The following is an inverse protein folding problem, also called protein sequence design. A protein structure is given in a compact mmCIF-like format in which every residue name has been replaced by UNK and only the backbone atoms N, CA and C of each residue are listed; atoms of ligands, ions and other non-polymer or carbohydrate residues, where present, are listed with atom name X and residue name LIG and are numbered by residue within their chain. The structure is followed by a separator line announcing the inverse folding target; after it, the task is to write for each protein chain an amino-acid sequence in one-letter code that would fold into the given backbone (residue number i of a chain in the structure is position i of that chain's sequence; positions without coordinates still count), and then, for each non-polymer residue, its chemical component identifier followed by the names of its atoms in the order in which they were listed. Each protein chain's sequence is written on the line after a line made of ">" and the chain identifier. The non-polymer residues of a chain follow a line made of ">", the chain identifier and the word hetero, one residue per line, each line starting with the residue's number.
data_IF_191013793505
#
_entry.id   IF_191013793505
#
_cell.length_a   1.000
_cell.length_b   1.000
_cell.length_c   1.000
_cell.angle_alpha   90.00
_cell.angle_beta   90.00
_cell.angle_gamma   90.00
#
_symmetry.space_group_name_H-M   'P 1'
#
loop_
_entity.id
_entity.type
_entity.pdbx_description
1 polymer ?
#
# COMPACT_ATOMS: atom_id res chain seq x y z
N UNK A 1 -28.99 0.33 6.43
CA UNK A 1 -28.48 -0.61 7.67
C UNK A 1 -28.00 -0.20 8.68
N UNK A 2 -28.18 0.50 9.23
CA UNK A 2 -27.94 1.19 10.30
C UNK A 2 -26.52 0.19 11.33
N UNK A 3 -26.99 -0.95 11.60
CA UNK A 3 -25.94 -1.84 12.16
C UNK A 3 -24.74 -2.57 11.62
N UNK A 4 -24.83 -2.37 10.28
CA UNK A 4 -23.45 -2.54 9.31
C UNK A 4 -22.45 -1.58 9.13
N UNK A 5 -23.66 -0.06 9.22
CA UNK A 5 -22.73 1.17 8.82
C UNK A 5 -21.76 1.20 10.74
N UNK A 6 -22.54 1.27 11.64
CA UNK A 6 -22.13 1.53 12.90
C UNK A 6 -20.78 0.39 12.90
N UNK A 7 -21.06 -0.76 12.59
CA UNK A 7 -19.90 -1.72 12.75
C UNK A 7 -18.21 -1.64 12.01
N UNK A 8 -18.92 -0.87 10.52
CA UNK A 8 -18.05 -0.47 9.91
C UNK A 8 -16.75 0.82 10.42
N UNK A 9 -17.54 1.62 11.14
CA UNK A 9 -16.98 2.67 11.60
C UNK A 9 -16.31 2.37 13.12
N UNK A 10 -16.52 1.43 13.74
CA UNK A 10 -15.67 0.46 14.56
C UNK A 10 -14.44 0.21 13.88
N UNK A 11 -14.50 -0.61 13.09
CA UNK A 11 -13.78 -1.07 12.19
C UNK A 11 -12.27 -0.05 11.71
N UNK A 12 -13.28 0.92 11.32
CA UNK A 12 -12.35 2.03 10.87
C UNK A 12 -11.36 2.61 11.84
N UNK A 13 -11.85 3.00 13.08
CA UNK A 13 -11.65 2.86 14.36
C UNK A 13 -10.39 2.55 14.81
N UNK A 14 -10.45 1.30 14.60
CA UNK A 14 -9.33 0.07 14.88
C UNK A 14 -8.61 0.18 13.96
N UNK A 15 -8.78 0.15 13.07
CA UNK A 15 -7.63 0.62 11.50
C UNK A 15 -6.71 1.73 11.62
N UNK A 16 -7.47 2.54 12.53
CA UNK A 16 -6.80 3.82 12.88
C UNK A 16 -5.84 4.23 13.89
N UNK A 17 -6.04 3.02 14.80
CA UNK A 17 -5.58 2.30 15.85
C UNK A 17 -4.32 1.91 16.17
N UNK A 18 -4.29 0.98 14.74
CA UNK A 18 -3.66 0.02 14.45
C UNK A 18 -2.00 0.44 14.50
N UNK A 19 -1.08 -0.55 14.69
CA UNK A 19 0.22 -0.20 14.99
C UNK A 19 0.83 0.35 13.66
N UNK A 20 0.68 -0.43 12.37
CA UNK A 20 0.47 -0.47 11.19
C UNK A 20 0.21 0.82 11.02
N UNK A 21 -0.90 1.57 10.86
CA UNK A 21 -1.75 2.55 10.75
C UNK A 21 -0.94 3.76 10.81
N UNK A 22 -0.79 4.00 12.56
CA UNK A 22 0.10 4.87 13.05
C UNK A 22 1.63 5.49 12.80
N UNK A 23 1.88 4.10 12.50
CA UNK A 23 3.87 4.16 12.06
C UNK A 23 3.81 4.89 10.63
N UNK A 24 2.43 4.65 9.85
CA UNK A 24 2.60 4.85 8.57
C UNK A 24 2.56 6.25 8.66
N UNK A 25 1.32 6.66 9.30
CA UNK A 25 0.99 8.57 9.19
C UNK A 25 2.07 9.16 10.07
N UNK A 26 2.51 8.63 11.13
CA UNK A 26 3.61 9.28 11.85
C UNK A 26 5.31 9.61 10.56
N UNK A 27 5.55 8.05 9.98
CA UNK A 27 6.59 8.64 8.76
C UNK A 27 5.65 9.82 7.66
N UNK A 28 4.63 9.21 7.24
CA UNK A 28 4.42 9.89 6.12
C UNK A 28 4.02 11.69 6.55
N UNK A 29 3.76 12.10 7.56
CA UNK A 29 3.83 13.17 8.05
C UNK A 29 5.38 14.04 8.00
N UNK A 30 6.04 13.19 8.83
CA UNK A 30 7.61 13.53 8.32
C UNK A 30 7.93 13.70 7.07
N UNK A 31 7.97 12.77 5.97
CA UNK A 31 8.69 13.02 4.93
C UNK A 31 7.66 14.25 3.81
N UNK A 32 6.49 14.40 4.33
CA UNK A 32 6.05 15.36 3.45
C UNK A 32 6.20 16.46 3.90
N UNK A 33 6.85 16.80 5.00
CA UNK A 33 7.97 18.23 4.86
C UNK A 33 8.96 18.48 4.06
N UNK A 34 9.18 18.16 3.48
CA UNK A 34 10.80 17.83 2.68
C UNK A 34 10.26 17.89 1.17
N UNK A 35 9.87 19.15 0.92
CA UNK A 35 9.06 19.01 -0.91
C UNK A 35 9.80 18.20 -1.87
N UNK A 36 11.02 18.47 -1.56
CA UNK A 36 11.85 17.34 -3.20
C UNK A 36 11.95 15.28 -3.10
N UNK A 37 11.96 15.41 -1.42
CA UNK A 37 11.98 13.94 -1.28
C UNK A 37 10.48 13.44 -1.59
N UNK A 38 9.53 13.88 -1.22
CA UNK A 38 8.32 13.73 -1.58
C UNK A 38 7.93 13.28 -2.90
N UNK A 39 8.62 14.32 -3.67
CA UNK A 39 8.12 14.07 -5.45
C UNK A 39 8.91 13.24 -5.71
N UNK A 40 9.94 12.62 -5.07
CA UNK A 40 11.01 11.56 -5.90
C UNK A 40 10.33 10.33 -5.46
N UNK A 41 9.60 10.26 -3.88
CA UNK A 41 9.22 9.15 -3.58
C UNK A 41 7.55 9.26 -4.17
N UNK A 42 6.95 9.37 -4.30
CA UNK A 42 5.48 9.45 -5.71
C UNK A 42 5.92 9.41 -7.01
N UNK A 43 7.01 9.67 -7.23
CA UNK A 43 7.13 9.22 -8.74
C UNK A 43 8.00 7.77 -8.56
N UNK A 44 8.69 7.38 -7.87
CA UNK A 44 9.18 5.96 -7.04
C UNK A 44 7.76 4.98 -7.43
N UNK A 45 7.10 5.23 -6.66
CA UNK A 45 5.64 4.66 -6.31
C UNK A 45 4.73 4.34 -7.16
N UNK A 46 4.95 5.45 -8.07
CA UNK A 46 3.94 5.55 -9.71
C UNK A 46 4.96 4.75 -10.35
N UNK A 47 6.02 4.75 -10.56
CA UNK A 47 6.76 3.95 -11.40
C UNK A 47 6.57 2.09 -11.05
N UNK A 48 6.80 1.88 -10.12
CA UNK A 48 6.30 0.94 -9.28
C UNK A 48 5.35 -0.37 -9.66
N UNK A 49 4.17 0.66 -8.82
CA UNK A 49 2.92 0.63 -9.66
C UNK A 49 2.72 0.20 -10.75
N UNK A 50 3.22 0.71 -11.99
CA UNK A 50 2.89 0.79 -13.07
C UNK A 50 3.42 -0.52 -13.50
N UNK A 51 4.59 -0.60 -12.87
CA UNK A 51 5.65 -2.07 -13.81
C UNK A 51 4.75 -3.43 -12.91
N UNK A 52 3.91 -3.01 -11.64
CA UNK A 52 3.40 -3.85 -10.78
C UNK A 52 2.21 -4.68 -11.84
N UNK A 53 1.73 -3.86 -12.43
CA UNK A 53 0.06 -3.93 -13.47
C UNK A 53 0.89 -4.19 -14.92
N UNK A 54 1.85 -4.28 -14.99
CA UNK A 54 2.17 -4.54 -16.74
C UNK A 54 2.26 -5.61 -16.49
N UNK A 55 1.87 -7.15 -17.65
CA UNK A 55 2.02 -8.06 -17.54
C UNK A 55 3.18 -8.30 -18.41
N UNK A 56 4.24 -7.62 -18.82
CA UNK A 56 5.26 -7.33 -19.68
C UNK A 56 6.23 -7.29 -18.88
N UNK A 57 5.99 -6.68 -17.55
CA UNK A 57 7.35 -6.19 -16.72
C UNK A 57 8.10 -7.28 -16.10
N UNK A 58 9.25 -7.47 -16.01
CA UNK A 58 10.25 -8.13 -15.09
C UNK A 58 11.03 -7.94 -14.69
N UNK A 59 11.63 -8.90 -13.42
CA UNK A 59 12.48 -8.83 -12.62
C UNK A 59 13.79 -7.56 -12.53
N UNK A 60 13.96 -7.33 -14.02
CA UNK A 60 15.23 -6.12 -14.76
C UNK A 60 14.23 -4.96 -14.76
N UNK A 61 12.77 -4.76 -15.16
CA UNK A 61 12.00 -3.53 -14.81
C UNK A 61 12.25 -2.99 -13.55
N UNK A 62 12.05 -3.97 -12.09
CA UNK A 62 11.91 -3.94 -10.85
C UNK A 62 13.38 -3.33 -10.42
N UNK A 63 14.88 -4.08 -10.91
CA UNK A 63 15.82 -3.64 -11.01
C UNK A 63 15.86 -2.11 -11.09
N UNK A 64 15.65 -2.00 -13.09
CA UNK A 64 16.19 -0.45 -13.02
C UNK A 64 15.21 0.32 -12.08
N UNK A 65 14.02 0.58 -11.81
CA UNK A 65 13.35 1.22 -11.11
C UNK A 65 14.29 1.52 -9.58
N UNK A 66 14.44 0.58 -9.26
CA UNK A 66 15.01 0.46 -7.76
C UNK A 66 16.50 1.40 -7.94
N UNK A 67 17.35 0.56 -9.08
CA UNK A 67 18.47 1.70 -9.30
C UNK A 67 18.18 3.07 -9.73
N UNK A 68 17.21 3.39 -10.31
CA UNK A 68 16.82 5.18 -10.73
C UNK A 68 16.59 5.85 -9.75
N UNK A 69 16.17 4.87 -8.42
CA UNK A 69 16.00 5.72 -7.40
C UNK A 69 16.53 5.27 -6.40
N UNK A 70 17.37 5.10 -6.22
CA UNK A 70 18.97 4.69 -5.10
C UNK A 70 18.92 5.47 -4.47
N UNK A 71 19.40 6.92 -4.86
CA UNK A 71 19.17 8.07 -3.67
C UNK A 71 18.34 8.33 -2.84
N UNK A 72 17.30 8.06 -3.21
CA UNK A 72 15.81 8.20 -2.17
C UNK A 72 15.76 7.01 -1.26
N UNK A 73 15.88 5.79 -2.02
CA UNK A 73 15.68 4.19 -1.12
C UNK A 73 17.16 4.19 -0.06
N UNK A 74 18.36 4.94 -0.24
CA UNK A 74 19.34 4.36 0.85
C UNK A 74 18.84 5.18 2.40
N UNK A 75 17.82 6.55 1.99
CA UNK A 75 17.33 7.05 3.36
C UNK A 75 17.10 6.29 4.27
N UNK A 76 17.35 6.14 5.05
CA UNK A 76 16.64 5.12 5.98
C UNK A 76 15.42 5.52 6.76
N UNK A 77 14.88 6.48 6.50
CA UNK A 77 13.31 7.51 7.28
C UNK A 77 12.59 6.54 5.91
N UNK A 78 13.10 7.10 4.39
CA UNK A 78 12.29 6.73 3.05
C UNK A 78 11.96 5.20 3.49
N UNK A 79 13.45 4.61 3.22
CA UNK A 79 13.11 2.98 3.84
C UNK A 79 11.77 2.27 4.63
N UNK A 80 12.12 2.96 6.03
CA UNK A 80 11.23 3.02 6.76
C UNK A 80 9.63 3.43 6.82
N UNK A 81 9.68 4.44 5.65
CA UNK A 81 8.15 4.84 5.30
C UNK A 81 7.45 4.01 4.09
N UNK A 82 8.22 3.94 3.15
CA UNK A 82 8.17 2.41 2.34
C UNK A 82 7.67 1.47 3.37
N UNK A 83 8.28 0.51 4.13
CA UNK A 83 7.85 -0.37 5.08
C UNK A 83 6.53 -0.16 5.81
N UNK A 84 6.61 1.15 6.21
CA UNK A 84 4.99 1.50 6.90
C UNK A 84 3.86 1.28 5.82
N UNK A 85 4.02 1.73 4.35
CA UNK A 85 3.02 1.97 3.66
C UNK A 85 2.87 0.26 3.32
N UNK A 86 3.91 -0.60 2.88
CA UNK A 86 3.33 -1.83 2.72
C UNK A 86 2.51 -2.55 3.82
N UNK A 87 3.10 -2.65 5.14
CA UNK A 87 2.60 -3.16 5.98
C UNK A 87 0.90 -2.57 6.41
N UNK A 88 0.68 -1.55 5.82
CA UNK A 88 -0.77 -1.10 5.79
C UNK A 88 -1.51 -1.37 4.63
N UNK A 89 -0.79 -1.54 3.68
CA UNK A 89 -1.62 -2.32 2.30
C UNK A 89 -1.55 -3.92 2.58
N UNK A 90 -0.79 -4.41 3.00
CA UNK A 90 -1.06 -6.01 3.71
C UNK A 90 -2.07 -6.11 4.60
N UNK A 91 -2.27 -5.43 5.85
CA UNK A 91 -3.52 -5.19 6.36
C UNK A 91 -4.67 -4.92 5.85
N UNK A 92 -4.74 -4.11 5.22
CA UNK A 92 -5.76 -4.09 4.07
C UNK A 92 -6.26 -4.80 3.11
N UNK A 93 -5.32 -5.47 2.73
CA UNK A 93 -5.82 -6.51 2.11
C UNK A 93 -6.35 -7.85 2.59
N UNK A 94 -5.62 -8.26 3.92
CA UNK A 94 -6.05 -8.67 4.34
C UNK A 94 -7.74 -9.11 4.95
N UNK A 95 -8.01 -7.70 5.09
CA UNK A 95 -9.34 -7.45 5.58
C UNK A 95 -10.24 -7.44 4.34
N UNK A 96 -9.95 -7.03 3.23
CA UNK A 96 -10.88 -7.41 2.02
C UNK A 96 -10.81 -8.82 1.97
N UNK A 97 -9.81 -9.38 1.88
CA UNK A 97 -10.15 -10.95 1.31
C UNK A 97 -10.69 -12.04 2.35
N UNK A 98 -11.21 -11.29 3.67
CA UNK A 98 -11.62 -11.80 4.69
C UNK A 98 -13.20 -11.26 5.05
N UNK A 99 -13.60 -10.26 4.27
CA UNK A 99 -14.85 -9.63 3.96
C UNK A 99 -15.37 -10.43 3.01
N UNK A 100 -14.40 -10.38 1.99
CA UNK A 100 -15.22 -10.75 0.52
C UNK A 100 -14.98 -12.41 0.62
N UNK A 101 -14.67 -12.63 1.39
CA UNK A 101 -14.53 -14.45 1.42
C UNK A 101 -15.71 -14.80 2.29
N UNK A 102 -15.97 -13.82 3.59
CA UNK A 102 -17.02 -14.54 4.28
C UNK A 102 -18.12 -14.46 3.90
N UNK A 103 -18.60 -13.14 3.11
CA UNK A 103 -19.72 -12.54 2.62
C UNK A 103 -19.70 -13.52 1.34
N UNK A 104 -20.36 -14.28 0.79
CA UNK A 104 -20.71 -15.18 -0.55
C UNK A 104 -20.53 -14.55 -1.90
N UNK A 105 -19.71 -13.31 -2.02
CA UNK A 105 -20.09 -12.72 -3.28
C UNK A 105 -19.64 -13.71 -3.98
N UNK A 106 -19.98 -14.19 -5.61
CA UNK A 106 -19.40 -14.32 -6.74
C UNK A 106 -18.19 -14.12 -7.00
N UNK A 107 -17.02 -14.22 -7.10
CA UNK A 107 -16.09 -13.13 -7.55
C UNK A 107 -15.48 -14.53 -8.44
N UNK A 108 -16.04 -15.26 -8.93
CA UNK A 108 -15.05 -16.32 -9.54
C UNK A 108 -15.58 -15.39 -11.23
N UNK A 109 -16.04 -14.09 -11.69
CA UNK A 109 -15.78 -14.05 -12.60
C UNK A 109 -14.15 -12.30 -12.51
N UNK A 110 -13.82 -12.53 -11.86
CA UNK A 110 -12.47 -11.73 -11.78
C UNK A 110 -11.32 -12.90 -12.25
N UNK A 111 -11.44 -13.77 -12.56
CA UNK A 111 -10.12 -14.56 -12.72
C UNK A 111 -9.10 -14.92 -11.69
N UNK A 112 -8.62 -15.26 -11.28
CA UNK A 112 -7.44 -15.46 -10.40
C UNK A 112 -7.05 -14.00 -10.92
N UNK A 113 -7.34 -13.24 -9.45
CA UNK A 113 -7.34 -11.74 -8.99
C UNK A 113 -5.93 -12.29 -8.78
N UNK A 114 -4.60 -11.95 -9.96
CA UNK A 114 -3.20 -11.76 -9.36
C UNK A 114 -3.62 -10.23 -7.99
N UNK A 115 -2.79 -10.07 -6.96
CA UNK A 115 -3.29 -9.80 -5.76
C UNK A 115 -3.42 -8.11 -6.57
N UNK A 116 -4.34 -7.54 -5.81
CA UNK A 116 -4.41 -5.86 -6.33
C UNK A 116 -3.23 -5.58 -5.47
N UNK A 117 -1.79 -5.40 -5.78
CA UNK A 117 -0.89 -4.61 -5.42
C UNK A 117 -1.55 -3.27 -5.23
N UNK A 118 -2.13 -2.75 -4.33
CA UNK A 118 -2.38 -0.88 -3.64
C UNK A 118 -1.34 -1.20 -2.51
#
# INVERSE_FOLDING_TARGET
>A
MPGVREKTEELIDLIKHSKEYRSYNELRAFITHESGIRDRIDSFRRDLLTAQNDPGSDPETFARISKEYEDILENPQVAEYLSAEQAVIQMMRDIYERLGSAVALDLSFLGEVKELNI
#
